data_IF_761439237352
#
_entry.id   IF_761439237352
#
_cell.length_a   1.000
_cell.length_b   1.000
_cell.length_c   1.000
_cell.angle_alpha   90.00
_cell.angle_beta   90.00
_cell.angle_gamma   90.00
#
_symmetry.space_group_name_H-M   'P 1'
#
loop_
_entity.id
_entity.type
_entity.pdbx_description
1 polymer ?
#
# COMPACT_ATOMS: atom_id res chain seq x y z
N UNK A 1 -0.17 -14.60 16.27
CA UNK A 1 -0.60 -14.94 14.99
C UNK A 1 -1.29 -13.25 14.64
N UNK A 2 0.17 -12.11 14.17
CA UNK A 2 0.16 -10.84 13.84
C UNK A 2 0.27 -10.76 12.11
N UNK A 3 -0.89 -10.95 11.22
CA UNK A 3 -0.86 -10.24 9.71
C UNK A 3 -1.05 -8.80 10.13
N UNK A 4 0.31 -8.72 9.76
CA UNK A 4 0.33 -7.24 9.04
C UNK A 4 1.17 -7.76 7.58
N UNK A 5 0.21 -6.54 7.00
CA UNK A 5 0.51 -6.74 5.12
C UNK A 5 1.54 -5.90 4.83
N UNK A 6 2.31 -6.35 3.62
CA UNK A 6 3.37 -5.30 3.04
C UNK A 6 2.61 -4.64 1.82
N UNK A 7 2.87 -3.15 1.79
CA UNK A 7 2.81 -2.57 1.12
C UNK A 7 3.07 -3.08 -0.40
N UNK A 8 2.20 -3.32 -1.26
CA UNK A 8 2.72 -3.45 -2.42
C UNK A 8 2.00 -1.90 -3.72
N UNK A 9 3.32 -1.46 -3.87
CA UNK A 9 2.82 -0.18 -4.77
C UNK A 9 2.69 -0.63 -5.91
N UNK A 10 1.47 -1.46 -6.45
CA UNK A 10 1.48 -1.58 -8.23
C UNK A 10 0.47 -0.54 -8.53
N UNK A 11 0.99 0.87 -9.15
CA UNK A 11 -0.26 1.50 -9.97
C UNK A 11 -1.33 0.88 -10.46
N UNK A 12 -2.70 1.33 -9.79
CA UNK A 12 -3.65 1.38 -9.68
C UNK A 12 -3.96 1.81 -11.19
N UNK A 13 -4.33 0.64 -12.53
CA UNK A 13 -4.86 1.36 -13.37
C UNK A 13 -5.87 0.36 -13.56
N UNK A 14 -6.29 -0.67 -12.70
CA UNK A 14 -7.02 -1.58 -12.16
C UNK A 14 -8.65 -1.57 -11.99
N UNK A 15 -8.56 -0.30 -11.51
CA UNK A 15 -10.19 -0.13 -11.21
C UNK A 15 -11.53 1.02 -11.77
N UNK A 16 -10.69 0.93 -12.80
CA UNK A 16 -11.63 1.85 -14.02
C UNK A 16 -12.25 0.84 -14.88
N UNK A 17 -12.33 -0.17 -15.52
CA UNK A 17 -13.24 -1.41 -16.26
C UNK A 17 -13.77 -1.81 -15.07
N UNK A 18 -13.87 -2.19 -13.50
CA UNK A 18 -15.04 -2.56 -12.62
C UNK A 18 -15.71 -1.62 -12.88
N UNK A 19 -16.04 -0.31 -12.98
CA UNK A 19 -17.17 0.57 -13.57
C UNK A 19 -17.80 0.69 -14.33
N UNK A 20 -17.45 0.07 -15.23
CA UNK A 20 -18.34 -0.78 -16.50
C UNK A 20 -19.48 -1.69 -16.04
N UNK A 21 -20.74 -1.61 -16.19
CA UNK A 21 -21.58 -2.57 -16.06
C UNK A 21 -22.56 -2.82 -17.44
N UNK A 22 -22.39 -2.32 -18.28
CA UNK A 22 -22.92 -2.34 -19.15
C UNK A 22 -22.37 -2.35 -20.74
N UNK A 23 -22.92 -2.86 -21.68
CA UNK A 23 -22.38 -2.60 -23.08
C UNK A 23 -23.49 -1.40 -23.59
N UNK A 24 -23.07 -0.34 -24.15
CA UNK A 24 -23.52 0.77 -24.64
C UNK A 24 -24.17 0.80 -25.89
N UNK A 25 -23.51 -0.03 -26.95
CA UNK A 25 -24.19 -0.72 -28.25
C UNK A 25 -25.42 -1.79 -28.03
N UNK A 26 -24.63 -2.95 -27.17
CA UNK A 26 -26.31 -3.67 -27.05
C UNK A 26 -27.09 -3.46 -25.65
N UNK A 27 -26.96 -2.61 -25.15
CA UNK A 27 -27.39 -2.47 -24.04
C UNK A 27 -28.19 -3.65 -23.02
N UNK A 28 -27.16 -4.27 -23.21
CA UNK A 28 -27.14 -5.62 -21.89
C UNK A 28 -25.83 -5.80 -20.95
N UNK A 29 -26.29 -5.70 -19.59
CA UNK A 29 -25.40 -6.05 -18.40
C UNK A 29 -24.39 -7.11 -19.01
N UNK A 30 -22.92 -6.00 -18.33
CA UNK A 30 -21.56 -7.38 -18.63
C UNK A 30 -21.95 -8.12 -17.66
N UNK A 31 -21.55 -9.63 -18.10
CA UNK A 31 -21.49 -10.47 -16.62
C UNK A 31 -20.13 -10.46 -16.29
N UNK A 32 -19.48 -11.18 -15.15
CA UNK A 32 -18.22 -10.70 -14.68
C UNK A 32 -17.68 -12.10 -14.42
N UNK A 33 -18.60 -13.20 -14.81
CA UNK A 33 -17.93 -14.77 -14.45
C UNK A 33 -18.47 -15.17 -15.56
N UNK A 34 -17.60 -16.42 -16.01
CA UNK A 34 -17.50 -17.26 -17.17
C UNK A 34 -19.34 -17.99 -16.79
N UNK A 35 -20.24 -18.14 -17.78
CA UNK A 35 -21.37 -19.35 -17.74
C UNK A 35 -21.31 -20.54 -17.67
N UNK A 36 -19.98 -21.43 -17.93
CA UNK A 36 -19.76 -22.67 -18.12
C UNK A 36 -18.33 -22.61 -16.88
N UNK A 37 -17.77 -22.47 -16.27
CA UNK A 37 -16.17 -22.24 -15.53
C UNK A 37 -16.81 -21.59 -13.60
N UNK A 38 -17.77 -21.07 -14.42
CA UNK A 38 -18.08 -19.91 -12.94
C UNK A 38 -16.90 -18.91 -12.14
N UNK A 39 -16.14 -19.57 -12.91
CA UNK A 39 -15.16 -18.03 -12.37
C UNK A 39 -14.66 -16.32 -12.85
N UNK A 40 -14.98 -15.91 -11.69
CA UNK A 40 -14.41 -14.34 -12.31
C UNK A 40 -13.89 -14.61 -12.81
N UNK A 41 -14.35 -13.50 -13.93
CA UNK A 41 -13.41 -12.90 -15.48
C UNK A 41 -12.70 -11.65 -15.04
N UNK A 42 -11.09 -11.80 -14.69
CA UNK A 42 -10.54 -10.73 -15.05
C UNK A 42 -10.51 -9.81 -15.88
N UNK A 43 -10.21 -8.36 -15.69
CA UNK A 43 -10.45 -7.56 -16.48
C UNK A 43 -9.26 -7.87 -17.82
N UNK A 44 -8.08 -8.16 -17.44
CA UNK A 44 -6.87 -8.52 -18.50
C UNK A 44 -6.00 -9.51 -17.99
N UNK A 45 -6.32 -10.72 -18.68
CA UNK A 45 -5.82 -12.00 -18.25
C UNK A 45 -4.21 -11.92 -18.93
N UNK A 46 -2.91 -12.70 -19.04
CA UNK A 46 -1.84 -12.72 -20.10
C UNK A 46 -2.54 -14.09 -21.61
N UNK A 47 -3.63 -14.39 -20.94
CA UNK A 47 -4.39 -15.49 -22.08
C UNK A 47 -5.86 -14.92 -22.46
N UNK A 48 -6.17 -13.25 -22.20
CA UNK A 48 -7.08 -13.10 -22.85
C UNK A 48 -7.27 -13.44 -24.20
N UNK A 49 -8.54 -13.72 -24.66
CA UNK A 49 -8.49 -13.62 -26.29
C UNK A 49 -10.14 -12.76 -26.11
N UNK A 50 -10.34 -11.96 -27.02
CA UNK A 50 -11.69 -11.56 -26.78
C UNK A 50 -12.59 -12.30 -27.41
N UNK A 51 -14.27 -12.11 -26.76
CA UNK A 51 -14.92 -12.83 -26.13
C UNK A 51 -14.66 -14.37 -25.64
N UNK A 52 -13.82 -14.55 -24.98
CA UNK A 52 -13.19 -16.15 -24.64
C UNK A 52 -13.00 -15.79 -22.86
N UNK A 53 -13.35 -16.92 -22.42
CA UNK A 53 -12.82 -17.18 -21.01
C UNK A 53 -11.31 -17.37 -20.92
N UNK A 54 -10.67 -16.32 -20.24
CA UNK A 54 -9.45 -17.26 -19.85
C UNK A 54 -8.51 -18.25 -19.47
N UNK A 55 -9.96 -18.90 -18.41
CA UNK A 55 -9.29 -20.17 -17.72
C UNK A 55 -10.36 -21.67 -18.89
N UNK A 56 -10.95 -21.32 -19.27
CA UNK A 56 -11.63 -22.29 -20.09
C UNK A 56 -11.84 -22.24 -21.15
N UNK A 57 -11.47 -21.00 -21.96
CA UNK A 57 -11.68 -20.68 -23.38
C UNK A 57 -13.44 -20.77 -23.67
N UNK A 58 -14.47 -20.95 -22.81
CA UNK A 58 -15.49 -20.64 -23.02
C UNK A 58 -15.96 -19.61 -24.10
N UNK A 59 -17.15 -19.50 -25.20
CA UNK A 59 -17.41 -18.14 -25.73
C UNK A 59 -18.31 -17.27 -24.78
N UNK A 60 -17.94 -16.07 -24.74
CA UNK A 60 -18.69 -15.27 -23.56
C UNK A 60 -20.14 -14.50 -24.31
N UNK A 61 -20.11 -14.44 -25.28
CA UNK A 61 -20.86 -14.01 -26.26
C UNK A 61 -22.10 -14.74 -26.19
N UNK A 62 -23.13 -14.31 -26.03
CA UNK A 62 -24.81 -14.86 -26.03
C UNK A 62 -25.38 -14.81 -27.40
N UNK A 63 -25.78 -15.89 -28.09
CA UNK A 63 -26.40 -15.78 -29.50
C UNK A 63 -28.14 -14.91 -29.01
N UNK A 64 -28.30 -13.84 -29.11
CA UNK A 64 -29.32 -13.23 -28.94
C UNK A 64 -30.64 -14.12 -28.87
N UNK A 65 -31.11 -14.94 -27.83
CA UNK A 65 -32.58 -15.80 -27.66
C UNK A 65 -32.88 -15.13 -26.59
N UNK A 66 -33.33 -14.17 -26.07
CA UNK A 66 -34.50 -13.87 -24.84
C UNK A 66 -33.33 -13.65 -23.84
N UNK A 67 -33.05 -12.34 -23.76
CA UNK A 67 -33.07 -12.04 -21.75
C UNK A 67 -33.09 -10.42 -21.37
N UNK A 68 -34.30 -9.78 -21.66
CA UNK A 68 -34.58 -8.47 -21.66
C UNK A 68 -33.86 -8.62 -19.44
N UNK A 69 -32.64 -8.21 -19.36
CA UNK A 69 -32.20 -7.16 -18.31
C UNK A 69 -32.43 -6.37 -18.55
N UNK A 70 -33.43 -5.31 -18.69
CA UNK A 70 -33.75 -3.70 -18.96
C UNK A 70 -33.42 -3.23 -17.08
N UNK A 71 -32.18 -2.60 -17.14
CA UNK A 71 -32.08 -1.48 -16.18
C UNK A 71 -33.50 -0.91 -15.91
N UNK A 72 -34.12 -1.38 -14.08
CA UNK A 72 -35.14 -0.77 -13.77
C UNK A 72 -35.12 0.62 -13.97
N UNK A 73 -34.39 1.75 -13.97
CA UNK A 73 -34.23 3.07 -13.77
C UNK A 73 -33.15 3.49 -15.39
N UNK A 74 -34.01 4.58 -16.23
CA UNK A 74 -33.27 5.28 -17.27
C UNK A 74 -32.14 5.71 -17.34
N UNK A 75 -32.43 6.48 -15.38
CA UNK A 75 -31.29 7.73 -14.97
C UNK A 75 -29.89 6.31 -14.42
N UNK A 76 -29.93 5.55 -14.40
CA UNK A 76 -28.95 4.65 -14.02
C UNK A 76 -28.19 4.35 -15.58
N UNK A 77 -29.18 3.95 -16.30
CA UNK A 77 -28.77 3.29 -17.80
C UNK A 77 -27.70 4.53 -18.56
N UNK A 78 -27.93 6.18 -18.39
CA UNK A 78 -27.56 6.95 -18.84
C UNK A 78 -26.42 7.26 -18.23
N UNK A 79 -26.24 6.99 -17.10
CA UNK A 79 -24.81 7.35 -16.04
C UNK A 79 -24.24 5.75 -16.92
N UNK A 80 -24.41 5.07 -16.77
CA UNK A 80 -23.67 3.69 -17.43
C UNK A 80 -23.35 4.15 -18.75
N UNK A 81 -23.90 4.83 -19.95
CA UNK A 81 -23.62 4.84 -21.34
C UNK A 81 -22.31 5.74 -21.08
N UNK A 82 -22.83 7.24 -20.22
CA UNK A 82 -21.53 8.30 -20.10
C UNK A 82 -20.43 7.47 -19.40
N UNK A 83 -20.51 6.93 -18.77
CA UNK A 83 -18.96 6.25 -17.75
C UNK A 83 -18.40 5.08 -18.89
N UNK A 84 -18.64 4.96 -19.83
CA UNK A 84 -18.63 3.94 -20.76
C UNK A 84 -17.82 4.54 -21.86
N UNK A 85 -18.52 5.69 -22.53
CA UNK A 85 -17.87 6.74 -23.54
C UNK A 85 -16.91 7.42 -23.04
N UNK A 86 -16.85 7.83 -21.72
CA UNK A 86 -15.44 8.65 -21.03
C UNK A 86 -14.64 7.47 -21.35
N UNK A 87 -14.95 6.59 -20.47
CA UNK A 87 -13.30 5.36 -20.26
C UNK A 87 -13.23 4.74 -21.80
N UNK A 88 -13.99 5.24 -22.92
CA UNK A 88 -13.46 4.87 -24.07
C UNK A 88 -12.57 6.06 -24.62
N UNK A 89 -12.88 6.68 -24.91
CA UNK A 89 -12.60 8.41 -24.93
C UNK A 89 -11.09 8.66 -24.40
N UNK A 90 -10.89 7.95 -23.12
CA UNK A 90 -9.79 7.81 -22.55
C UNK A 90 -8.61 7.13 -22.72
N UNK A 91 -8.82 6.09 -23.19
CA UNK A 91 -8.35 4.57 -23.69
C UNK A 91 -7.86 5.36 -25.46
N UNK A 92 -8.96 6.11 -26.00
CA UNK A 92 -8.74 6.13 -27.23
C UNK A 92 -7.94 7.69 -27.47
N UNK A 93 -7.24 7.99 -26.31
CA UNK A 93 -6.63 9.33 -26.26
C UNK A 93 -4.85 8.52 -26.15
N UNK A 94 -4.69 7.14 -25.31
CA UNK A 94 -3.37 7.00 -24.93
C UNK A 94 -2.55 6.38 -26.23
N UNK A 95 -2.91 6.45 -27.65
CA UNK A 95 -2.17 6.67 -28.92
C UNK A 95 -1.16 7.58 -29.08
N UNK A 96 -1.58 9.30 -28.70
CA UNK A 96 -1.16 10.34 -29.39
C UNK A 96 -0.23 11.23 -27.80
N UNK A 97 -0.81 10.84 -26.57
CA UNK A 97 0.10 11.80 -25.87
C UNK A 97 1.64 12.31 -25.72
N UNK A 98 2.11 13.03 -26.28
CA UNK A 98 3.42 13.19 -25.87
C UNK A 98 3.63 13.24 -24.21
N UNK A 99 2.75 13.81 -23.77
CA UNK A 99 2.89 14.27 -21.84
C UNK A 99 1.63 13.60 -21.27
N UNK A 100 1.69 12.56 -20.39
CA UNK A 100 1.14 12.09 -19.69
C UNK A 100 0.47 13.21 -18.74
N UNK A 101 -0.80 13.41 -18.10
CA UNK A 101 -1.33 14.09 -17.28
C UNK A 101 -0.43 13.84 -15.77
N UNK A 102 0.12 15.22 -15.44
CA UNK A 102 0.69 15.31 -13.98
C UNK A 102 -0.68 15.08 -12.76
N UNK A 103 -0.07 14.41 -11.72
CA UNK A 103 -0.69 14.11 -10.92
C UNK A 103 -1.17 15.63 -9.75
N UNK A 104 -0.76 16.30 -10.08
CA UNK A 104 -0.88 18.06 -9.58
C UNK A 104 -2.13 18.42 -10.15
N UNK A 105 -2.55 17.90 -11.16
CA UNK A 105 -3.75 18.39 -12.39
C UNK A 105 -4.98 18.45 -11.29
N UNK A 106 -4.94 17.38 -10.56
CA UNK A 106 -6.22 16.42 -10.08
C UNK A 106 -6.42 17.86 -8.79
N UNK A 107 -5.24 18.05 -7.74
CA UNK A 107 -5.72 18.91 -6.64
C UNK A 107 -5.72 20.35 -7.17
N UNK A 108 -5.26 20.75 -8.17
CA UNK A 108 -5.13 22.47 -9.08
C UNK A 108 -6.63 22.09 -9.38
N UNK A 109 -7.80 21.49 -10.10
CA UNK A 109 -8.58 21.18 -10.69
C UNK A 109 -9.54 21.48 -9.83
N UNK A 110 -9.49 20.72 -8.51
CA UNK A 110 -10.53 20.51 -6.86
C UNK A 110 -10.20 22.00 -6.21
N UNK A 111 -8.93 22.84 -6.49
CA UNK A 111 -9.02 24.21 -6.17
C UNK A 111 -9.88 25.18 -6.68
N UNK A 112 -9.64 24.84 -7.96
CA UNK A 112 -10.01 25.78 -9.15
C UNK A 112 -11.61 25.68 -8.74
N UNK A 113 -12.17 24.20 -8.69
CA UNK A 113 -13.77 24.25 -8.27
C UNK A 113 -14.29 25.03 -6.99
N UNK A 114 -13.23 25.06 -6.19
CA UNK A 114 -13.36 25.64 -4.67
C UNK A 114 -13.81 27.04 -5.06
N UNK A 115 -12.57 27.59 -5.38
CA UNK A 115 -12.69 29.00 -5.82
C UNK A 115 -14.19 29.38 -6.69
N UNK A 116 -14.01 28.70 -7.82
CA UNK A 116 -15.58 28.97 -9.12
C UNK A 116 -16.50 28.38 -8.03
N UNK A 117 -17.11 27.50 -7.66
CA UNK A 117 -18.43 27.02 -7.14
C UNK A 117 -18.81 27.20 -5.59
N UNK A 118 -17.81 27.36 -4.53
CA UNK A 118 -17.82 27.31 -3.17
C UNK A 118 -17.44 29.07 -2.16
N UNK A 119 -16.72 29.49 -3.08
CA UNK A 119 -16.12 30.43 -2.75
C UNK A 119 -14.80 30.33 -1.86
N UNK A 120 -14.42 29.42 -2.48
CA UNK A 120 -13.15 28.88 -0.51
C UNK A 120 -14.58 28.14 0.16
N UNK A 121 -14.94 27.63 0.57
CA UNK A 121 -16.06 27.62 1.15
C UNK A 121 -15.65 25.26 0.82
N UNK A 122 -15.03 24.88 1.73
CA UNK A 122 -14.64 23.45 1.37
C UNK A 122 -16.00 22.47 1.91
N UNK A 123 -16.97 23.01 2.83
CA UNK A 123 -17.46 22.19 3.07
C UNK A 123 -19.23 22.35 2.38
N UNK A 124 -19.33 23.29 1.50
CA UNK A 124 -19.82 23.77 0.25
C UNK A 124 -19.62 22.91 -1.20
N UNK A 125 -17.95 22.70 -1.29
CA UNK A 125 -17.91 21.70 -2.80
C UNK A 125 -18.02 20.31 -2.05
N UNK A 126 -17.63 20.39 -0.92
CA UNK A 126 -18.29 18.75 -0.15
C UNK A 126 -19.58 18.36 -0.23
N UNK A 127 -20.44 19.29 -0.52
CA UNK A 127 -21.64 19.12 -0.59
C UNK A 127 -22.19 18.83 -2.04
N UNK A 128 -21.63 20.06 -2.86
CA UNK A 128 -21.97 19.85 -4.47
C UNK A 128 -21.48 18.54 -5.02
N UNK A 129 -20.34 18.13 -4.69
CA UNK A 129 -18.98 16.62 -5.11
C UNK A 129 -20.21 15.63 -4.51
N UNK A 130 -20.63 15.74 -3.58
CA UNK A 130 -21.39 14.71 -2.16
C UNK A 130 -20.04 13.68 -1.79
N UNK A 131 -19.31 14.43 -1.47
CA UNK A 131 -18.24 14.23 -0.99
C UNK A 131 -17.69 14.31 0.77
N UNK A 132 -17.01 13.51 1.38
CA UNK A 132 -16.63 13.98 2.43
C UNK A 132 -15.70 14.62 2.41
N UNK A 133 -16.03 16.33 3.41
CA UNK A 133 -15.06 17.10 3.59
C UNK A 133 -13.25 16.74 3.92
N UNK A 134 -13.45 15.97 4.39
CA UNK A 134 -12.08 15.22 4.58
C UNK A 134 -11.26 14.87 3.51
N UNK A 135 -12.21 13.97 2.80
CA UNK A 135 -11.48 13.28 1.89
C UNK A 135 -10.88 14.76 0.48
N UNK A 136 -12.12 15.63 0.22
CA UNK A 136 -11.70 16.54 -0.28
C UNK A 136 -10.24 17.47 0.22
N UNK A 137 -10.28 17.51 1.45
CA UNK A 137 -9.30 18.69 1.96
C UNK A 137 -7.42 17.75 1.59
N UNK A 138 -7.41 15.81 1.87
CA UNK A 138 -6.64 15.05 1.68
C UNK A 138 -6.22 15.17 0.25
N UNK A 139 -7.66 14.95 -0.85
CA UNK A 139 -6.97 15.39 -2.29
C UNK A 139 -6.15 16.79 -2.41
N UNK A 140 -6.26 17.83 -1.84
CA UNK A 140 -5.54 18.72 -2.27
C UNK A 140 -4.67 19.36 -1.19
N UNK A 141 -4.24 18.78 0.06
CA UNK A 141 -3.52 18.94 0.71
C UNK A 141 -1.94 18.07 0.86
N UNK A 142 -2.76 16.54 0.52
CA UNK A 142 -2.10 15.30 0.98
C UNK A 142 -1.58 14.53 -0.38
N UNK A 143 -1.60 14.97 -1.10
CA UNK A 143 -1.71 14.38 -2.91
C UNK A 143 -2.00 13.27 -2.76
N UNK A 144 -3.33 13.01 -2.28
CA UNK A 144 -3.83 11.69 -1.92
C UNK A 144 -4.53 12.05 -3.51
N UNK A 145 -4.25 10.65 -4.04
CA UNK A 145 -5.02 10.84 -5.49
C UNK A 145 -6.96 10.00 -5.47
N UNK A 146 -7.95 10.42 -6.03
CA UNK A 146 -9.31 9.83 -5.65
C UNK A 146 -8.88 8.36 -6.63
N UNK A 147 -9.39 7.30 -6.10
CA UNK A 147 -9.80 6.10 -6.51
C UNK A 147 -10.39 6.94 -8.19
N UNK A 148 -10.58 5.86 -9.34
CA UNK A 148 -11.26 5.98 -9.93
C UNK A 148 -12.42 6.50 -10.65
N UNK A 149 -13.36 5.52 -9.29
CA UNK A 149 -14.76 5.74 -9.70
C UNK A 149 -15.27 7.18 -9.03
N UNK A 150 -14.13 7.77 -7.93
CA UNK A 150 -14.33 9.25 -8.01
C UNK A 150 -14.39 10.04 -8.45
N UNK A 151 -13.23 9.88 -9.55
CA UNK A 151 -12.91 10.83 -10.68
C UNK A 151 -13.56 11.15 -11.53
N UNK A 152 -14.83 9.58 -12.17
CA UNK A 152 -15.45 9.93 -13.01
C UNK A 152 -16.99 10.24 -12.35
N UNK A 153 -17.37 10.16 -10.89
CA UNK A 153 -18.19 10.98 -10.74
C UNK A 153 -17.66 12.06 -10.71
N UNK A 154 -16.96 12.71 -9.98
CA UNK A 154 -17.03 14.15 -10.17
C UNK A 154 -17.16 14.92 -11.37
N UNK A 155 -16.40 14.12 -12.58
CA UNK A 155 -16.26 14.70 -14.08
C UNK A 155 -17.98 14.39 -14.47
N UNK A 156 -19.04 13.31 -13.95
CA UNK A 156 -20.18 13.15 -14.65
C UNK A 156 -21.10 14.67 -13.78
N UNK A 157 -20.67 14.57 -12.73
CA UNK A 157 -21.67 16.10 -11.99
C UNK A 157 -20.71 17.84 -12.25
N UNK A 158 -19.69 17.50 -13.25
CA UNK A 158 -19.05 18.42 -13.89
C UNK A 158 -19.42 18.38 -15.15
N UNK A 159 -19.86 17.69 -15.65
CA UNK A 159 -20.46 17.83 -17.22
C UNK A 159 -19.38 17.80 -18.45
N UNK A 160 -17.77 17.05 -17.75
CA UNK A 160 -17.32 17.41 -18.18
C UNK A 160 -16.47 15.92 -18.36
N UNK A 161 -15.19 15.72 -19.38
CA UNK A 161 -14.76 13.91 -19.69
C UNK A 161 -13.54 13.94 -18.99
N UNK A 162 -13.23 12.83 -18.27
CA UNK A 162 -12.10 12.45 -17.57
C UNK A 162 -10.92 13.01 -18.12
N UNK A 163 -10.93 13.15 -18.97
CA UNK A 163 -9.48 13.37 -20.52
C UNK A 163 -9.48 14.84 -20.02
N UNK A 164 -10.87 15.32 -20.43
CA UNK A 164 -10.32 16.82 -20.27
C UNK A 164 -10.17 17.76 -18.62
N UNK A 165 -10.84 16.98 -17.99
CA UNK A 165 -10.55 17.33 -16.37
C UNK A 165 -8.97 16.84 -16.04
N UNK A 166 -8.00 15.90 -16.94
CA UNK A 166 -6.35 15.48 -16.24
C UNK A 166 -5.73 16.52 -17.75
N UNK A 167 -6.25 16.67 -19.11
CA UNK A 167 -5.39 17.48 -19.71
C UNK A 167 -5.42 18.98 -19.92
N UNK A 168 -7.07 19.79 -19.92
CA UNK A 168 -7.23 21.25 -20.33
C UNK A 168 -7.29 21.99 -19.37
N UNK A 169 -6.24 22.90 -19.51
CA UNK A 169 -6.10 24.54 -18.30
C UNK A 169 -7.76 24.68 -18.63
N UNK A 170 -9.01 25.44 -17.34
CA UNK A 170 -10.42 25.34 -17.91
C UNK A 170 -10.91 26.51 -18.20
N UNK A 171 -11.02 27.01 -19.63
CA UNK A 171 -11.61 28.35 -19.87
C UNK A 171 -13.19 28.01 -19.11
N UNK A 172 -13.91 27.03 -19.89
CA UNK A 172 -15.79 27.12 -19.19
C UNK A 172 -15.97 26.02 -18.98
N UNK A 173 -15.94 25.98 -17.61
CA UNK A 173 -16.39 24.62 -16.44
C UNK A 173 -18.40 25.04 -16.66
N UNK A 174 -19.29 24.83 -17.69
CA UNK A 174 -20.72 24.65 -17.49
C UNK A 174 -20.75 23.56 -16.47
N UNK A 175 -21.39 23.61 -15.46
CA UNK A 175 -22.13 23.09 -14.01
C UNK A 175 -23.46 22.82 -14.39
N UNK A 176 -23.82 21.19 -14.76
CA UNK A 176 -25.01 20.55 -14.98
C UNK A 176 -25.27 19.95 -13.80
N UNK A 177 -26.07 20.45 -12.93
CA UNK A 177 -26.47 19.81 -11.37
C UNK A 177 -27.68 18.83 -11.71
N UNK A 178 -27.36 17.22 -11.32
CA UNK A 178 -28.38 16.56 -11.44
C UNK A 178 -29.08 16.90 -9.76
N UNK A 179 -30.61 17.03 -9.92
CA UNK A 179 -31.01 16.92 -8.65
C UNK A 179 -31.44 15.62 -8.13
N UNK A 180 -30.44 14.88 -8.48
CA UNK A 180 -31.00 13.46 -7.55
C UNK A 180 -29.44 13.42 -6.47
N UNK A 181 -30.09 13.21 -4.90
CA UNK A 181 -29.34 12.81 -4.16
C UNK A 181 -28.80 11.49 -3.87
N UNK A 182 -27.63 11.14 -3.89
CA UNK A 182 -26.78 9.88 -4.13
C UNK A 182 -25.98 9.78 -2.88
N UNK A 183 -26.44 8.60 -2.02
CA UNK A 183 -25.73 7.91 -0.62
C UNK A 183 -24.39 7.34 -1.17
N UNK A 184 -23.35 8.31 -0.81
CA UNK A 184 -22.12 7.29 -0.98
C UNK A 184 -21.73 6.92 0.47
N UNK A 185 -21.56 5.63 1.06
CA UNK A 185 -20.84 5.10 1.63
C UNK A 185 -19.50 5.20 1.57
N UNK A 186 -19.24 6.20 2.21
CA UNK A 186 -17.29 6.55 2.09
C UNK A 186 -16.62 5.22 2.64
N UNK A 187 -15.92 4.69 1.83
CA UNK A 187 -15.01 3.66 2.42
C UNK A 187 -13.99 3.99 3.39
N UNK A 188 -13.77 5.62 3.94
CA UNK A 188 -12.70 5.85 4.97
C UNK A 188 -13.89 5.16 6.18
N UNK A 189 -13.30 4.46 6.72
CA UNK A 189 -13.72 4.16 8.00
C UNK A 189 -13.60 5.16 9.50
N UNK A 190 -14.74 5.25 9.84
CA UNK A 190 -15.57 5.87 11.12
C UNK A 190 -14.74 5.99 12.28
N UNK A 191 -13.48 6.67 11.92
CA UNK A 191 -12.64 6.43 12.95
C UNK A 191 -12.36 7.84 13.98
N UNK A 192 -13.19 9.31 13.07
CA UNK A 192 -13.14 10.14 13.92
C UNK A 192 -14.57 10.80 13.90
N UNK A 193 -15.24 10.16 15.05
CA UNK A 193 -16.35 11.01 15.52
C UNK A 193 -16.27 12.21 16.29
N UNK A 194 -17.07 13.11 15.68
CA UNK A 194 -16.89 14.62 15.72
C UNK A 194 -16.82 14.50 17.28
N UNK A 195 -16.19 15.02 18.16
CA UNK A 195 -16.45 15.23 19.64
C UNK A 195 -17.66 15.66 19.77
N UNK A 196 -18.24 15.37 21.20
CA UNK A 196 -19.50 16.51 21.12
C UNK A 196 -19.16 16.80 22.50
N UNK A 197 -19.83 18.51 22.58
CA UNK A 197 -19.16 19.12 23.69
C UNK A 197 -19.70 18.40 25.17
N UNK A 198 -20.11 17.12 25.59
CA UNK A 198 -20.39 16.69 26.73
C UNK A 198 -19.32 15.57 26.95
N UNK A 199 -18.32 14.99 25.79
CA UNK A 199 -17.55 14.56 26.07
C UNK A 199 -16.45 15.35 26.30
N UNK A 200 -16.35 16.19 25.81
CA UNK A 200 -14.86 17.76 26.38
C UNK A 200 -15.45 17.75 27.63
N UNK A 201 -16.63 18.07 28.21
CA UNK A 201 -17.11 18.27 29.55
C UNK A 201 -16.47 16.87 30.37
N UNK A 202 -16.64 15.48 29.69
CA UNK A 202 -16.08 14.35 30.63
C UNK A 202 -14.73 14.44 30.78
N UNK A 203 -14.34 14.64 29.82
CA UNK A 203 -12.38 14.75 29.85
C UNK A 203 -12.40 15.50 30.42
N UNK A 204 -13.10 16.66 30.94
CA UNK A 204 -12.33 18.04 31.71
C UNK A 204 -12.75 17.64 32.91
N UNK A 205 -13.57 16.80 33.43
CA UNK A 205 -13.95 16.44 34.91
C UNK A 205 -13.10 15.23 35.23
N UNK A 206 -13.09 14.36 33.98
CA UNK A 206 -11.87 13.12 34.84
C UNK A 206 -10.73 13.48 35.14
N UNK A 207 -10.14 14.84 33.70
CA UNK A 207 -8.39 15.59 34.44
C UNK A 207 -8.54 15.73 35.64
N UNK A 208 -9.86 16.82 36.44
CA UNK A 208 -9.88 17.48 37.12
C UNK A 208 -9.93 16.75 38.41
N UNK A 209 -10.79 15.28 38.71
CA UNK A 209 -10.71 14.58 39.51
C UNK A 209 -9.71 13.76 39.73
N UNK A 210 -8.89 13.38 38.95
CA UNK A 210 -7.90 12.95 38.82
C UNK A 210 -6.97 13.74 39.65
N UNK A 211 -7.15 15.39 39.09
CA UNK A 211 -5.38 16.23 39.85
C UNK A 211 -6.01 16.16 41.55
N UNK A 212 -7.51 16.16 41.93
CA UNK A 212 -7.94 16.01 43.77
C UNK A 212 -7.39 14.89 44.05
N UNK A 213 -7.41 13.69 43.31
CA UNK A 213 -7.23 12.32 43.77
C UNK A 213 -5.47 12.25 44.35
N UNK A 214 -5.09 12.15 45.53
CA UNK A 214 -4.24 11.60 46.20
C UNK A 214 -3.47 10.01 45.44
N UNK A 215 -3.07 9.76 44.60
CA UNK A 215 -2.35 8.55 43.75
C UNK A 215 -1.09 8.51 43.69
N UNK A 216 -0.68 7.33 44.35
CA UNK A 216 0.99 7.31 43.85
C UNK A 216 0.98 5.79 43.72
N UNK A 217 2.06 5.87 42.22
CA UNK A 217 2.32 6.87 41.66
C UNK A 217 1.14 7.44 40.86
N UNK A 218 1.51 8.40 40.36
CA UNK A 218 0.37 9.45 39.57
C UNK A 218 0.70 9.36 38.25
N UNK A 219 -0.05 8.56 37.57
CA UNK A 219 -0.35 7.92 35.74
C UNK A 219 0.35 8.75 35.10
N UNK A 220 1.06 8.54 33.76
CA UNK A 220 1.04 9.27 33.13
C UNK A 220 -0.34 9.96 31.99
N UNK A 221 0.19 10.91 31.61
CA UNK A 221 -1.10 11.67 30.61
C UNK A 221 -1.25 10.84 29.31
N UNK A 222 -0.53 10.33 28.73
CA UNK A 222 -0.79 8.97 27.80
C UNK A 222 -1.49 7.59 28.30
N UNK A 223 -1.30 7.49 29.70
CA UNK A 223 -2.10 6.19 30.81
C UNK A 223 -3.49 6.69 30.90
N UNK A 224 -3.58 7.88 31.34
CA UNK A 224 -5.12 8.64 31.82
C UNK A 224 -5.73 8.97 30.04
N UNK A 225 -5.06 9.19 29.06
CA UNK A 225 -5.76 9.18 27.65
C UNK A 225 -6.78 7.79 27.36
N UNK A 226 -5.87 6.75 27.74
CA UNK A 226 -6.37 5.42 27.19
C UNK A 226 -7.00 5.34 28.13
N UNK A 227 -7.39 5.53 29.76
CA UNK A 227 -8.21 5.19 30.65
C UNK A 227 -9.74 5.88 30.57
N UNK A 228 -9.55 6.64 29.39
CA UNK A 228 -10.97 7.57 28.83
C UNK A 228 -10.97 7.29 27.75
N UNK A 229 -10.15 6.41 27.06
CA UNK A 229 -10.43 5.81 25.44
C UNK A 229 -10.52 6.47 25.03
N UNK A 230 -9.15 7.72 25.02
CA UNK A 230 -8.95 8.86 23.62
C UNK A 230 -7.56 8.91 23.54
N UNK A 231 -7.09 9.37 22.18
CA UNK A 231 -5.71 10.03 22.08
C UNK A 231 -5.16 10.75 22.78
N UNK A 232 -3.70 11.19 23.47
CA UNK A 232 -3.39 11.87 24.05
C UNK A 232 -3.39 13.42 23.82
N UNK A 233 -3.46 13.54 22.11
CA UNK A 233 -3.26 14.72 20.97
C UNK A 233 -4.28 15.15 20.81
N UNK A 234 -5.90 14.73 21.44
CA UNK A 234 -7.20 14.94 22.08
C UNK A 234 -7.43 15.46 23.29
N UNK A 235 -6.49 15.19 24.19
CA UNK A 235 -6.59 15.48 25.47
C UNK A 235 -5.84 17.20 25.42
N UNK A 236 -4.52 17.30 24.88
CA UNK A 236 -3.96 18.05 24.44
C UNK A 236 -4.75 19.31 23.72
N UNK A 237 -5.48 19.38 23.00
CA UNK A 237 -6.07 20.06 22.15
C UNK A 237 -7.45 20.64 22.68
N UNK A 238 -8.37 19.72 23.44
CA UNK A 238 -9.40 20.36 24.62
C UNK A 238 -9.26 20.31 25.37
N UNK A 239 -8.43 20.24 26.31
CA UNK A 239 -7.76 20.63 27.84
C UNK A 239 -6.55 20.94 28.05
N UNK A 240 -6.36 22.06 27.17
CA UNK A 240 -4.67 22.27 27.33
C UNK A 240 -4.06 22.03 29.17
N UNK A 241 -4.68 23.15 29.98
CA UNK A 241 -4.29 23.64 30.77
C UNK A 241 -4.53 22.69 32.09
N UNK A 242 -5.37 21.52 31.82
CA UNK A 242 -5.43 20.54 32.96
C UNK A 242 -4.39 19.61 32.46
N UNK A 243 -3.96 19.28 31.00
CA UNK A 243 -3.19 18.64 30.27
C UNK A 243 -1.70 19.35 30.99
N UNK A 244 -1.93 20.46 31.10
CA UNK A 244 -0.30 21.16 31.76
C UNK A 244 -0.26 20.43 32.92
N UNK A 245 -1.46 20.49 34.33
CA UNK A 245 -0.85 20.66 35.38
C UNK A 245 -1.03 19.18 35.52
N UNK A 246 -1.14 18.10 34.87
CA UNK A 246 -1.40 16.63 35.34
C UNK A 246 0.31 16.99 34.81
N UNK A 247 1.03 17.24 34.17
CA UNK A 247 2.00 16.50 33.06
C UNK A 247 3.06 16.93 34.37
N UNK A 248 2.50 18.46 35.08
CA UNK A 248 3.17 19.18 36.40
C UNK A 248 3.26 18.43 37.30
N UNK A 249 2.11 17.54 37.73
CA UNK A 249 2.04 16.66 38.90
C UNK A 249 2.87 15.11 38.48
N UNK A 250 2.40 14.78 37.40
CA UNK A 250 3.62 13.66 37.05
C UNK A 250 5.33 13.90 36.97
N UNK A 251 5.72 14.79 36.56
CA UNK A 251 7.11 15.23 37.02
C UNK A 251 7.21 15.79 37.84
N UNK A 252 6.64 16.49 39.32
CA UNK A 252 7.18 16.83 40.58
C UNK A 252 7.37 15.52 40.96
N UNK A 253 6.32 14.35 41.09
CA UNK A 253 6.68 13.39 41.75
C UNK A 253 7.97 12.55 42.30
N UNK A 254 8.59 12.59 40.84
CA UNK A 254 9.59 12.26 40.34
C UNK A 254 11.34 13.07 41.39
N UNK A 255 10.71 14.36 41.62
CA UNK A 255 11.67 14.81 41.54
C UNK A 255 12.23 14.77 43.60
N UNK A 256 11.42 14.08 43.92
CA UNK A 256 11.54 13.79 45.50
C UNK A 256 12.74 12.73 46.07
N UNK A 257 13.72 12.46 46.55
CA UNK A 257 14.11 11.54 47.06
C UNK A 257 13.88 10.13 47.26
N UNK A 258 12.88 10.16 47.87
CA UNK A 258 12.29 8.95 48.56
C UNK A 258 11.95 8.19 47.25
N UNK A 259 11.07 8.98 46.07
CA UNK A 259 11.26 8.76 44.48
C UNK A 259 12.17 8.23 43.72
N UNK A 260 13.55 8.79 43.80
CA UNK A 260 15.37 8.53 43.14
C UNK A 260 15.82 7.69 43.81
N UNK A 261 15.10 7.23 45.24
CA UNK A 261 15.97 6.00 45.46
C UNK A 261 15.17 4.66 45.38
N UNK A 262 13.91 4.93 44.83
CA UNK A 262 13.13 4.01 44.24
C UNK A 262 13.38 3.50 43.03
N UNK A 263 13.72 4.74 42.17
CA UNK A 263 14.39 4.41 40.87
C UNK A 263 15.67 4.00 40.61
N UNK A 264 17.10 4.34 41.37
CA UNK A 264 18.04 3.28 41.69
C UNK A 264 17.52 2.31 42.40
N UNK A 265 16.79 2.05 43.14
CA UNK A 265 17.20 0.49 43.64
C UNK A 265 16.51 -0.54 41.96
N UNK A 266 15.74 0.11 41.47
CA UNK A 266 15.35 -0.82 40.46
C UNK A 266 15.92 -0.95 39.03
N UNK A 267 16.49 0.49 38.85
CA UNK A 267 17.88 -0.25 38.41
C UNK A 267 18.80 -1.16 38.83
N UNK A 268 19.15 -0.48 39.44
CA UNK A 268 20.44 -1.62 40.48
C UNK A 268 19.71 -3.32 40.13
N UNK A 269 19.01 -3.05 40.79
CA UNK A 269 18.00 -5.19 40.71
C UNK A 269 18.03 -5.06 38.97
N UNK A 270 17.49 -4.24 38.32
CA UNK A 270 17.86 -4.96 36.94
C UNK A 270 19.21 -5.30 35.98
N UNK A 271 20.54 -4.17 36.90
CA UNK A 271 21.83 -5.10 37.00
C UNK A 271 22.33 -6.29 37.07
N UNK A 272 21.73 -6.49 38.80
CA UNK A 272 22.56 -7.35 39.55
C UNK A 272 21.46 -8.82 38.74
N UNK A 273 20.24 -9.00 38.49
CA UNK A 273 19.41 -10.16 37.87
C UNK A 273 20.28 -10.64 36.16
N UNK A 274 20.12 -11.96 36.55
CA UNK A 274 20.50 -12.59 35.58
C UNK A 274 19.59 -12.37 34.34
N UNK A 275 18.21 -11.88 34.47
CA UNK A 275 17.70 -11.44 33.24
C UNK A 275 17.66 -10.24 32.76
N UNK A 276 18.38 -10.44 31.35
CA UNK A 276 19.23 -9.17 30.76
C UNK A 276 17.62 -8.33 29.89
N UNK A 277 16.74 -7.67 30.98
CA UNK A 277 16.01 -6.85 30.36
C UNK A 277 15.70 -5.33 29.74
N UNK A 278 15.27 -4.52 28.88
CA UNK A 278 15.56 -3.59 28.16
C UNK A 278 15.09 -2.24 29.46
N UNK A 279 15.64 -0.87 29.49
CA UNK A 279 15.54 0.25 30.06
C UNK A 279 13.81 0.11 30.19
N UNK A 280 13.35 0.38 28.82
CA UNK A 280 11.89 0.30 28.78
C UNK A 280 10.64 -0.30 29.52
N UNK A 281 11.28 -1.70 29.76
CA UNK A 281 10.79 -2.47 30.95
C UNK A 281 10.80 -2.34 32.86
N UNK A 282 12.52 -1.45 32.55
CA UNK A 282 12.35 -1.22 34.07
C UNK A 282 11.42 0.13 34.72
N UNK A 283 11.64 0.87 33.74
CA UNK A 283 10.95 2.02 33.57
C UNK A 283 9.17 1.50 33.72
N UNK A 284 8.73 0.51 33.46
CA UNK A 284 7.11 0.26 33.30
C UNK A 284 7.00 -0.21 34.93
N UNK A 285 8.00 -1.41 35.26
CA UNK A 285 8.04 -1.79 36.51
C UNK A 285 7.86 -0.68 37.65
N UNK A 286 8.52 0.66 37.54
CA UNK A 286 8.42 1.43 38.52
C UNK A 286 7.12 2.54 37.82
N UNK A 287 6.92 2.35 36.82
CA UNK A 287 5.64 3.05 36.39
C UNK A 287 5.72 4.70 35.87
N UNK A 288 7.60 5.13 35.43
CA UNK A 288 7.98 6.08 34.86
C UNK A 288 8.19 5.79 33.52
N UNK A 289 8.83 7.33 32.99
CA UNK A 289 9.14 6.93 31.28
C UNK A 289 10.35 6.57 31.21
N UNK A 290 10.93 6.23 30.35
CA UNK A 290 12.38 5.90 30.08
C UNK A 290 13.22 7.15 30.01
N UNK A 291 12.80 8.17 29.78
CA UNK A 291 13.58 9.61 29.68
C UNK A 291 13.58 9.95 30.82
N UNK A 292 12.82 9.55 32.31
CA UNK A 292 12.81 10.11 33.72
C UNK A 292 13.70 9.46 34.19
N UNK A 293 13.92 7.91 34.03
CA UNK A 293 15.45 7.52 34.44
C UNK A 293 16.50 8.11 33.83
N UNK A 294 16.47 8.44 32.84
CA UNK A 294 17.58 8.91 32.14
C UNK A 294 18.30 10.36 32.36
N UNK A 295 17.24 11.42 32.62
CA UNK A 295 16.89 12.33 33.64
C UNK A 295 17.70 12.43 34.81
N UNK A 296 17.54 11.36 35.72
CA UNK A 296 18.08 11.27 36.79
C UNK A 296 19.52 10.26 37.36
N UNK A 297 19.74 9.27 36.87
CA UNK A 297 20.54 8.49 36.79
C UNK A 297 21.12 7.80 35.18
N UNK A 298 21.83 8.63 34.45
CA UNK A 298 22.24 8.66 33.57
C UNK A 298 23.10 7.37 32.97
N UNK A 299 23.97 7.24 34.00
CA UNK A 299 25.10 6.33 34.19
C UNK A 299 24.79 5.05 34.40
N UNK A 300 23.82 4.50 35.09
CA UNK A 300 22.92 3.19 35.30
C UNK A 300 22.19 3.22 34.20
N UNK A 301 21.75 3.96 33.42
CA UNK A 301 20.74 3.63 32.63
C UNK A 301 21.65 2.87 31.24
N UNK A 302 22.89 3.66 30.98
CA UNK A 302 24.30 3.33 29.77
C UNK A 302 23.73 2.00 30.20
N UNK A 303 24.16 1.63 31.43
CA UNK A 303 24.71 0.01 32.10
C UNK A 303 24.07 -0.91 31.67
N UNK A 304 22.68 -0.32 32.16
CA UNK A 304 21.71 -1.13 32.11
C UNK A 304 21.27 -1.63 30.23
N UNK A 305 21.82 -0.70 29.50
CA UNK A 305 21.20 -0.54 28.25
C UNK A 305 23.00 -1.27 27.47
N UNK A 306 23.51 -1.23 27.99
CA UNK A 306 24.72 -1.66 27.38
C UNK A 306 24.96 -3.49 27.60
N UNK A 307 24.38 -3.36 29.15
CA UNK A 307 23.98 -5.00 29.29
C UNK A 307 23.23 -5.57 28.40
N UNK A 308 22.34 -4.70 28.16
CA UNK A 308 21.09 -4.69 27.10
C UNK A 308 21.12 -5.79 25.78
N UNK A 309 22.25 -4.37 25.14
CA UNK A 309 23.24 -4.53 24.00
C UNK A 309 24.53 -5.82 23.95
N UNK A 310 24.80 -6.30 24.97
CA UNK A 310 25.97 -7.44 25.35
C UNK A 310 24.95 -8.87 25.43
N UNK A 311 23.73 -8.64 25.14
CA UNK A 311 22.90 -10.02 25.57
C UNK A 311 23.22 -10.87 24.09
N UNK A 312 23.48 -10.47 22.96
CA UNK A 312 23.86 -10.98 21.58
C UNK A 312 25.41 -11.37 21.34
N UNK A 313 26.15 -12.11 21.20
CA UNK A 313 27.27 -12.18 20.57
C UNK A 313 27.62 -11.73 19.73
N UNK A 314 28.04 -10.56 19.74
CA UNK A 314 28.23 -10.00 18.25
C UNK A 314 29.55 -11.41 17.73
N UNK A 315 30.35 -11.80 18.38
CA UNK A 315 30.83 -12.50 17.89
C UNK A 315 30.67 -13.68 16.99
N UNK A 316 29.81 -14.50 17.84
CA UNK A 316 28.64 -15.25 16.99
C UNK A 316 28.11 -14.84 15.82
N UNK A 317 27.26 -13.70 16.03
CA UNK A 317 26.67 -12.84 14.82
C UNK A 317 27.62 -12.61 13.59
N UNK A 318 28.61 -12.08 13.95
CA UNK A 318 29.88 -11.86 12.74
C UNK A 318 30.29 -12.84 11.95
N UNK A 319 30.69 -13.87 12.75
CA UNK A 319 31.28 -15.40 12.36
C UNK A 319 30.56 -15.57 11.19
N UNK A 320 29.22 -15.82 11.52
CA UNK A 320 27.84 -16.09 10.65
C UNK A 320 27.31 -15.34 9.55
N UNK A 321 27.95 -14.38 9.41
CA UNK A 321 27.67 -13.54 8.35
C UNK A 321 28.85 -13.82 7.37
N UNK A 322 30.24 -13.64 8.25
CA UNK A 322 31.91 -14.41 7.29
C UNK A 322 31.72 -15.86 7.17
N UNK A 323 30.87 -16.60 7.60
CA UNK A 323 30.73 -17.87 7.11
C UNK A 323 29.79 -17.97 5.64
N UNK A 324 28.69 -16.62 5.53
CA UNK A 324 27.75 -16.90 4.68
C UNK A 324 28.39 -15.97 3.56
N UNK A 325 29.71 -15.08 3.84
CA UNK A 325 30.15 -14.43 2.50
C UNK A 325 31.35 -15.56 1.96
N UNK A 326 31.82 -16.30 2.55
CA UNK A 326 32.61 -17.59 2.45
C UNK A 326 31.89 -18.63 1.54
N UNK A 327 30.81 -18.65 1.47
CA UNK A 327 29.60 -19.54 0.75
C UNK A 327 29.92 -19.36 -0.85
N UNK A 328 29.81 -20.30 -1.63
CA UNK A 328 30.65 -19.84 -3.06
C UNK A 328 28.90 -20.20 -3.98
N UNK A 329 27.95 -20.71 -3.33
CA UNK A 329 26.40 -20.91 -3.52
C UNK A 329 25.23 -21.17 -3.21
N UNK A 330 24.23 -20.56 -3.37
CA UNK A 330 23.17 -19.95 -2.65
C UNK A 330 22.98 -19.10 -1.49
N UNK A 331 23.51 -17.62 -1.96
CA UNK A 331 24.14 -16.98 -0.68
C UNK A 331 22.62 -16.39 -0.20
N UNK A 332 22.70 -16.78 0.98
CA UNK A 332 21.05 -16.32 1.68
C UNK A 332 21.12 -14.66 1.61
N UNK A 333 19.54 -14.57 2.31
CA UNK A 333 19.00 -12.93 2.10
C UNK A 333 19.59 -12.72 3.41
N UNK A 334 19.77 -11.69 4.13
CA UNK A 334 20.02 -10.59 4.77
C UNK A 334 18.77 -11.19 5.74
N UNK A 335 17.20 -11.31 5.22
CA UNK A 335 16.68 -11.74 6.09
C UNK A 335 16.57 -12.72 6.18
N UNK A 336 16.91 -13.89 5.65
CA UNK A 336 17.18 -15.19 5.95
C UNK A 336 17.82 -15.58 6.78
N UNK A 337 19.32 -14.96 6.64
CA UNK A 337 20.66 -14.57 7.98
C UNK A 337 19.88 -14.17 9.32
N UNK A 338 19.35 -13.15 9.35
CA UNK A 338 18.54 -12.59 10.53
C UNK A 338 17.30 -13.68 11.32
N UNK A 339 16.88 -13.56 9.96
CA UNK A 339 15.80 -14.94 11.10
C UNK A 339 16.56 -16.27 11.20
N UNK A 340 17.62 -16.73 10.66
CA UNK A 340 18.02 -18.15 11.32
C UNK A 340 19.25 -17.72 13.24
N UNK A 341 19.56 -16.09 13.26
CA UNK A 341 19.88 -15.86 14.21
C UNK A 341 18.82 -15.13 15.09
N UNK A 342 17.35 -15.09 14.68
CA UNK A 342 16.82 -14.85 15.72
C UNK A 342 16.91 -13.60 16.07
N UNK A 343 17.10 -12.61 15.40
CA UNK A 343 17.11 -11.23 14.92
C UNK A 343 16.39 -10.39 13.63
N UNK A 344 15.88 -9.67 13.96
CA UNK A 344 15.61 -8.44 13.10
C UNK A 344 16.70 -8.36 11.79
N UNK A 345 16.00 -7.94 10.31
CA UNK A 345 17.05 -7.38 9.41
C UNK A 345 17.78 -6.02 9.91
N UNK A 346 16.74 -5.08 10.37
CA UNK A 346 16.83 -3.93 10.54
C UNK A 346 18.30 -3.70 11.90
N UNK A 347 18.25 -4.97 12.78
CA UNK A 347 19.28 -4.99 13.52
C UNK A 347 20.72 -5.73 12.73
N UNK A 348 20.84 -6.54 12.01
CA UNK A 348 22.26 -6.42 11.21
C UNK A 348 22.29 -5.04 10.45
N UNK A 349 21.84 -4.65 9.94
CA UNK A 349 21.75 -3.77 9.11
C UNK A 349 22.53 -2.02 9.98
N UNK A 350 22.51 -2.24 11.41
CA UNK A 350 22.71 -1.24 12.03
C UNK A 350 23.73 -1.85 12.74
N UNK A 351 24.22 -2.89 13.07
CA UNK A 351 25.30 -3.12 13.92
C UNK A 351 26.61 -3.42 12.74
N UNK A 352 25.72 -4.09 11.70
CA UNK A 352 27.10 -4.88 10.96
C UNK A 352 26.90 -4.41 9.28
N UNK A 353 26.88 -3.25 9.19
CA UNK A 353 26.27 -2.51 7.72
C UNK A 353 27.39 -2.95 6.71
N UNK A 354 28.70 -3.50 6.97
CA UNK A 354 29.86 -3.54 6.10
C UNK A 354 29.39 -4.49 5.00
N UNK A 355 29.27 -5.88 6.38
CA UNK A 355 29.12 -7.07 6.01
C UNK A 355 27.61 -6.91 5.23
N UNK A 356 26.90 -6.59 5.50
CA UNK A 356 25.32 -6.95 4.82
C UNK A 356 25.50 -5.99 3.41
N UNK A 357 26.47 -5.23 3.30
CA UNK A 357 26.56 -4.37 1.54
C UNK A 357 27.10 -5.63 0.85
N UNK A 358 28.18 -6.21 1.69
CA UNK A 358 28.99 -7.34 1.04
C UNK A 358 28.21 -8.14 0.59
N UNK A 359 27.03 -8.71 1.49
CA UNK A 359 26.49 -10.11 1.01
C UNK A 359 25.34 -10.01 0.10
N UNK A 360 24.94 -8.41 0.28
CA UNK A 360 23.80 -8.15 -0.61
C UNK A 360 24.47 -7.85 -2.06
N UNK A 361 26.08 -7.51 -2.62
CA UNK A 361 26.59 -7.65 -3.73
C UNK A 361 26.57 -8.73 -3.81
N UNK A 362 27.05 -9.46 -3.21
CA UNK A 362 27.40 -10.90 -3.67
C UNK A 362 26.37 -11.98 -4.06
N UNK A 363 25.22 -11.41 -3.53
CA UNK A 363 23.74 -12.59 -4.24
C UNK A 363 23.48 -11.71 -5.20
N UNK A 364 23.71 -10.41 -5.33
CA UNK A 364 23.24 -9.77 -6.37
C UNK A 364 24.04 -10.20 -7.85
N UNK A 365 25.21 -10.23 -7.35
CA UNK A 365 26.00 -11.20 -8.62
C UNK A 365 26.15 -12.44 -8.65
N UNK A 366 25.48 -13.14 -7.85
CA UNK A 366 25.23 -14.45 -8.05
C UNK A 366 23.81 -14.93 -8.63
N UNK A 367 22.90 -13.60 -8.53
CA UNK A 367 21.53 -14.20 -9.24
C UNK A 367 21.51 -13.40 -10.80
N UNK A 368 22.66 -12.61 -11.02
CA UNK A 368 22.60 -11.63 -12.62
C UNK A 368 23.52 -13.13 -13.45
N UNK A 369 24.36 -14.30 -12.78
CA UNK A 369 25.37 -15.39 -13.38
C UNK A 369 23.77 -16.12 -13.17
N UNK A 370 23.20 -16.87 -12.40
CA UNK A 370 22.04 -17.27 -12.65
C UNK A 370 21.26 -17.34 -13.51
N UNK A 371 20.68 -15.91 -13.39
CA UNK A 371 19.89 -15.66 -14.80
C UNK A 371 20.50 -15.90 -16.22
N UNK A 372 21.67 -15.34 -16.27
CA UNK A 372 22.28 -15.74 -17.49
C UNK A 372 22.47 -16.96 -17.72
N UNK A 373 22.78 -17.62 -16.75
CA UNK A 373 22.74 -19.50 -17.15
C UNK A 373 21.62 -20.35 -17.16
N UNK A 374 20.70 -19.44 -16.75
CA UNK A 374 18.88 -19.77 -17.33
C UNK A 374 18.87 -19.58 -18.72
N UNK A 375 19.15 -18.30 -19.19
CA UNK A 375 18.85 -17.26 -20.20
C UNK A 375 19.78 -18.71 -21.34
N UNK A 376 20.84 -18.59 -21.26
CA UNK A 376 21.44 -19.62 -22.61
C UNK A 376 21.30 -20.89 -22.05
N UNK A 377 20.69 -21.27 -21.49
CA UNK A 377 19.93 -22.67 -21.36
C UNK A 377 18.56 -22.99 -21.90
N UNK A 378 17.79 -21.65 -21.75
CA UNK A 378 16.47 -21.74 -22.45
C UNK A 378 16.75 -21.01 -23.78
N UNK A 379 17.71 -20.64 -24.30
CA UNK A 379 18.77 -20.36 -25.61
C UNK A 379 18.59 -21.60 -26.48
N UNK A 380 19.38 -22.24 -25.63
CA UNK A 380 19.92 -23.66 -26.30
C UNK A 380 18.83 -24.95 -26.77
N UNK A 381 17.82 -24.77 -25.34
CA UNK A 381 16.56 -25.30 -25.52
C UNK A 381 15.64 -25.13 -26.90
N UNK A 382 15.24 -23.63 -26.94
CA UNK A 382 14.63 -23.07 -28.16
C UNK A 382 15.68 -23.66 -29.77
N UNK A 383 16.48 -23.75 -29.80
CA UNK A 383 17.79 -23.50 -30.75
C UNK A 383 17.10 -24.61 -31.09
N UNK A 384 17.75 -25.75 -30.60
CA UNK A 384 17.53 -27.78 -30.44
C UNK A 384 16.04 -28.04 -30.90
N UNK A 385 15.13 -27.26 -30.06
CA UNK A 385 13.67 -28.24 -30.47
C UNK A 385 13.27 -27.00 -31.63
N UNK A 386 13.85 -26.02 -32.24
CA UNK A 386 13.36 -25.31 -33.81
C UNK A 386 13.92 -25.67 -35.06
N UNK A 387 15.39 -26.36 -35.05
CA UNK A 387 16.03 -27.28 -35.69
C UNK A 387 15.05 -28.58 -35.67
N UNK A 388 14.93 -29.05 -34.93
CA UNK A 388 14.14 -30.36 -34.94
C UNK A 388 12.43 -30.39 -35.75
N UNK A 389 11.92 -29.37 -35.03
CA UNK A 389 10.94 -29.33 -35.85
C UNK A 389 10.95 -28.64 -37.43
N UNK A 390 11.98 -27.93 -37.79
CA UNK A 390 11.71 -27.36 -39.24
C UNK A 390 12.41 -28.71 -40.02
N UNK A 391 13.67 -29.43 -39.27
CA UNK A 391 13.77 -30.57 -40.23
C UNK A 391 12.96 -31.67 -40.04
N UNK A 392 11.95 -31.98 -39.70
CA UNK A 392 10.36 -32.51 -39.67
C UNK A 392 9.39 -31.78 -40.91
N UNK A 393 10.23 -30.80 -41.48
CA UNK A 393 9.09 -30.06 -42.41
C UNK A 393 7.98 -29.25 -41.60
N UNK A 394 7.83 -29.18 -40.23
CA UNK A 394 7.00 -28.23 -39.75
C UNK A 394 7.48 -26.87 -39.28
N UNK A 395 6.38 -26.14 -39.50
CA UNK A 395 6.81 -24.97 -38.85
C UNK A 395 7.33 -24.62 -37.22
N UNK A 396 8.45 -24.06 -36.59
CA UNK A 396 8.83 -24.32 -35.58
C UNK A 396 8.11 -22.77 -34.34
N UNK A 397 7.12 -22.66 -34.64
CA UNK A 397 5.69 -21.78 -33.89
C UNK A 397 6.71 -22.10 -32.29
N UNK A 398 6.47 -21.04 -31.71
CA UNK A 398 5.99 -21.18 -30.29
C UNK A 398 5.53 -21.82 -29.37
N UNK A 399 4.32 -22.02 -29.72
CA UNK A 399 3.74 -22.94 -29.32
C UNK A 399 4.11 -24.45 -29.30
N UNK A 400 4.85 -24.82 -30.27
CA UNK A 400 5.24 -26.06 -30.65
C UNK A 400 6.75 -26.33 -30.16
N UNK A 401 7.54 -25.58 -30.28
CA UNK A 401 8.63 -25.08 -29.10
C UNK A 401 8.35 -25.30 -27.66
N UNK A 402 7.60 -24.73 -27.45
CA UNK A 402 6.83 -24.93 -25.85
C UNK A 402 6.20 -26.32 -25.21
N UNK A 403 5.95 -26.69 -26.61
CA UNK A 403 5.48 -28.34 -26.25
C UNK A 403 6.31 -29.27 -26.44
N UNK A 404 7.42 -29.43 -26.89
CA UNK A 404 8.27 -30.00 -27.48
C UNK A 404 9.41 -29.93 -25.97
N UNK A 405 9.85 -28.63 -25.50
CA UNK A 405 10.77 -28.81 -24.67
C UNK A 405 10.29 -28.79 -23.15
N UNK A 406 8.34 -28.97 -23.37
CA UNK A 406 7.63 -29.22 -21.65
C UNK A 406 7.29 -27.70 -21.33
N UNK A 407 8.39 -26.92 -21.21
CA UNK A 407 7.93 -25.95 -20.80
C UNK A 407 6.91 -24.59 -21.25
N UNK A 408 5.90 -24.35 -21.27
CA UNK A 408 5.08 -23.20 -21.71
C UNK A 408 5.58 -22.32 -21.61
N UNK A 409 6.46 -21.28 -20.70
CA UNK A 409 7.06 -20.15 -20.46
C UNK A 409 8.21 -20.16 -20.86
N UNK A 410 9.10 -20.74 -21.75
CA UNK A 410 10.07 -20.63 -22.45
C UNK A 410 10.32 -19.25 -23.14
N UNK A 411 9.58 -18.73 -23.62
CA UNK A 411 8.92 -17.81 -24.73
C UNK A 411 8.45 -16.16 -24.07
N UNK A 412 8.48 -16.39 -22.31
CA UNK A 412 7.78 -15.10 -21.77
C UNK A 412 8.72 -13.94 -22.10
N UNK A 413 9.76 -14.37 -21.56
CA UNK A 413 11.67 -13.26 -21.73
C UNK A 413 11.67 -12.44 -23.17
N UNK A 414 11.95 -11.82 -23.21
CA UNK A 414 11.94 -10.63 -24.17
C UNK A 414 13.14 -11.07 -25.23
N UNK A 415 14.34 -11.30 -24.36
CA UNK A 415 16.00 -11.94 -24.82
C UNK A 415 15.74 -13.52 -25.33
N UNK A 416 15.06 -14.19 -24.84
CA UNK A 416 14.27 -15.76 -25.52
C UNK A 416 13.48 -15.32 -27.06
N UNK A 417 12.72 -14.25 -26.64
CA UNK A 417 11.95 -14.04 -27.86
C UNK A 417 12.76 -13.66 -28.99
N UNK A 418 13.48 -12.57 -29.06
CA UNK A 418 14.69 -11.89 -29.46
C UNK A 418 15.16 -12.92 -30.29
N UNK A 419 15.89 -14.10 -29.69
CA UNK A 419 16.76 -15.02 -30.04
C UNK A 419 16.16 -16.24 -30.73
N UNK A 420 14.64 -16.31 -30.76
CA UNK A 420 13.54 -16.97 -31.58
C UNK A 420 13.45 -16.83 -32.64
N UNK A 421 12.81 -15.46 -33.00
CA UNK A 421 13.12 -14.80 -34.18
C UNK A 421 14.13 -14.42 -35.32
N UNK A 422 15.22 -14.15 -34.60
CA UNK A 422 16.82 -14.46 -35.24
C UNK A 422 16.52 -15.93 -35.83
N UNK A 423 16.23 -16.98 -34.85
CA UNK A 423 16.30 -18.31 -35.25
C UNK A 423 15.51 -18.82 -36.88
N UNK A 424 14.38 -17.96 -36.37
CA UNK A 424 13.03 -18.09 -37.13
C UNK A 424 13.41 -17.22 -38.61
N UNK A 425 14.40 -16.06 -38.87
CA UNK A 425 14.78 -15.68 -39.51
C UNK A 425 15.66 -16.37 -40.42
N UNK A 426 17.20 -17.17 -39.93
CA UNK A 426 18.28 -17.86 -40.18
C UNK A 426 17.35 -19.20 -41.14
N UNK A 427 15.85 -19.40 -40.69
CA UNK A 427 15.96 -20.90 -41.49
C UNK A 427 14.89 -20.46 -42.18
N UNK A 428 14.86 -19.06 -42.76
CA UNK A 428 13.90 -18.49 -43.83
C UNK A 428 12.69 -18.22 -43.76
N UNK A 429 11.83 -18.14 -42.50
CA UNK A 429 10.74 -17.74 -41.82
C UNK A 429 10.89 -16.19 -41.99
N UNK A 430 9.32 -15.53 -42.45
CA UNK A 430 9.12 -14.45 -42.45
C UNK A 430 8.71 -14.18 -41.06
N UNK A 431 9.66 -13.43 -40.23
CA UNK A 431 8.66 -13.40 -39.07
C UNK A 431 8.18 -11.63 -39.42
N UNK A 432 7.21 -11.59 -39.76
CA UNK A 432 6.06 -10.44 -39.54
C UNK A 432 5.11 -10.76 -38.65
N UNK A 433 5.51 -10.47 -37.49
CA UNK A 433 4.01 -10.15 -36.23
C UNK A 433 4.73 -9.62 -35.42
#
# INVERSE_FOLDING_TARGET
MRHVPLPSGSSSVNTALDSIKLCPVHHLSLETHCPLCHKVLPHLAQRSRVGHCPFCSCWLGKDSGNTELMLSNATDFNRQCWINLSIGELLASNSNTSNPPSKEQIPSMIKLLLDTHADGNLSALARILQLDVQVLWAYINERHLPHFHILLRVCYLLSISPLEFLTESPRLLQTRFPSDKYEIKCVFSDKWKRIAESDIKLMQQSLADLLQKEIYPFPSLKKIANDIGCHPSTLLKYCPDLCKEVNKRYRKQWANDNAKVCLMRTLESALVSEKRVPLSFVARQVGCAPETLRKYFPDLCSAVVTRYYERYDRDFIQKKLEDCLDQRENIPSIKEIAVSIGHNDSFLWWHFPELCKQISLKRRLEREEQHKRRLDNICYSITQAALLLHSQGVYPSARQIAQLTGDPFLLVEREAQEMWRSIMKDLGYSTYL
#
